data_IF_353222215340
#
_entry.id   IF_353222215340
#
_cell.length_a   1.000
_cell.length_b   1.000
_cell.length_c   1.000
_cell.angle_alpha   90.00
_cell.angle_beta   90.00
_cell.angle_gamma   90.00
#
_symmetry.space_group_name_H-M   'P 1'
#
loop_
_entity.id
_entity.type
_entity.pdbx_description
1 polymer ?
#
# COMPACT_ATOMS: atom_id res chain seq x y z
N UNK A 1 23.59 9.28 -4.33
CA UNK A 1 22.19 9.61 -3.24
C UNK A 1 21.60 8.09 -3.34
N UNK A 2 20.86 7.77 -2.56
CA UNK A 2 20.23 6.51 -2.24
C UNK A 2 18.64 6.73 -3.25
N UNK A 3 19.15 5.59 -4.26
CA UNK A 3 17.93 4.88 -5.05
C UNK A 3 17.07 4.77 -4.30
N UNK A 4 15.32 5.70 -4.19
CA UNK A 4 14.16 4.94 -3.68
C UNK A 4 13.08 4.66 -4.27
N UNK A 5 12.50 3.35 -4.12
CA UNK A 5 11.50 3.09 -4.65
C UNK A 5 10.18 2.56 -3.97
N UNK A 6 9.43 3.73 -4.51
CA UNK A 6 7.59 3.30 -3.99
C UNK A 6 6.73 2.19 -5.10
N UNK A 7 6.25 1.31 -4.27
CA UNK A 7 5.51 0.23 -4.86
C UNK A 7 3.95 0.90 -4.63
N UNK A 8 3.30 0.45 -5.11
CA UNK A 8 1.92 1.17 -5.04
C UNK A 8 0.83 -0.08 -5.42
N UNK A 9 0.65 -1.06 -4.40
CA UNK A 9 -0.54 -1.95 -4.65
C UNK A 9 -1.74 -1.73 -4.91
N UNK A 10 -2.18 -2.17 -5.52
CA UNK A 10 -3.49 -1.77 -6.32
C UNK A 10 -4.42 -2.62 -7.05
N UNK A 11 -5.80 -2.53 -6.59
CA UNK A 11 -7.13 -3.30 -7.30
C UNK A 11 -7.03 -2.74 -8.71
N UNK A 12 -7.73 -3.62 -9.61
CA UNK A 12 -8.09 -2.82 -10.74
C UNK A 12 -9.72 -2.39 -10.22
N UNK A 13 -10.29 -0.64 -10.76
CA UNK A 13 -11.29 -0.66 -10.54
C UNK A 13 -12.85 -0.96 -10.82
N UNK A 14 -13.05 -2.40 -10.94
CA UNK A 14 -14.44 -2.93 -11.40
C UNK A 14 -15.74 -3.09 -10.53
N UNK A 15 -16.59 -2.77 -10.95
CA UNK A 15 -17.86 -2.79 -10.21
C UNK A 15 -17.78 -4.16 -9.54
N UNK A 16 -18.43 -4.34 -8.22
CA UNK A 16 -18.98 -5.18 -7.44
C UNK A 16 -17.29 -6.17 -7.16
N UNK A 17 -15.84 -5.80 -7.49
CA UNK A 17 -14.65 -6.51 -7.59
C UNK A 17 -14.01 -5.56 -6.27
N UNK A 18 -14.13 -4.29 -6.03
CA UNK A 18 -13.71 -4.05 -4.80
C UNK A 18 -14.33 -3.32 -3.91
N UNK A 19 -13.81 -3.03 -2.91
CA UNK A 19 -15.15 -2.45 -1.15
C UNK A 19 -15.84 -3.14 -0.81
N UNK A 20 -15.90 -4.19 -1.17
CA UNK A 20 -17.16 -4.97 -1.17
C UNK A 20 -17.66 -5.46 0.26
N UNK A 21 -17.06 -4.77 1.24
CA UNK A 21 -17.95 -4.76 2.90
C UNK A 21 -18.45 -3.60 2.39
N UNK A 22 -17.55 -2.56 2.10
CA UNK A 22 -18.40 -1.23 1.70
C UNK A 22 -19.54 -0.92 1.14
N UNK A 23 -19.63 -1.82 -0.11
CA UNK A 23 -21.00 -2.64 -1.26
C UNK A 23 -22.06 -2.96 -0.70
N UNK A 24 -21.82 -3.74 0.84
CA UNK A 24 -23.05 -4.22 1.34
C UNK A 24 -23.53 -3.22 1.77
N UNK A 25 -23.39 -2.25 2.31
CA UNK A 25 -24.17 -0.99 2.89
C UNK A 25 -24.53 -0.14 1.90
N UNK A 26 -23.86 0.51 0.92
CA UNK A 26 -23.72 1.63 -0.10
C UNK A 26 -24.14 1.52 -1.76
N UNK A 27 -23.97 -0.06 -1.53
CA UNK A 27 -24.31 -0.38 -2.99
C UNK A 27 -23.20 -0.61 -3.98
N UNK A 28 -22.74 -1.25 -5.07
CA UNK A 28 -21.69 -1.56 -5.58
C UNK A 28 -21.24 -0.21 -6.62
N UNK A 29 -21.71 0.41 -6.84
CA UNK A 29 -21.79 1.98 -7.76
C UNK A 29 -21.31 2.92 -7.24
N UNK A 30 -21.73 3.06 -5.68
CA UNK A 30 -21.23 3.80 -4.96
C UNK A 30 -19.75 3.93 -4.30
N UNK A 31 -19.92 2.39 -3.74
CA UNK A 31 -18.27 1.82 -2.82
C UNK A 31 -17.19 2.06 -4.37
N UNK A 32 -17.75 1.63 -5.61
CA UNK A 32 -16.50 2.08 -6.66
C UNK A 32 -16.25 3.23 -7.00
N UNK A 33 -17.37 4.18 -7.01
CA UNK A 33 -16.74 5.87 -6.68
C UNK A 33 -16.01 6.09 -5.64
N UNK A 34 -16.05 5.78 -4.17
CA UNK A 34 -15.30 5.40 -3.09
C UNK A 34 -13.66 5.15 -3.86
N UNK A 35 -13.90 3.64 -4.32
CA UNK A 35 -12.33 3.64 -4.27
C UNK A 35 -12.10 4.22 -5.72
N UNK A 36 -12.59 4.48 -6.55
CA UNK A 36 -11.96 5.97 -7.43
C UNK A 36 -11.31 6.66 -6.90
N UNK A 37 -12.02 7.63 -6.08
CA UNK A 37 -11.41 8.43 -4.88
C UNK A 37 -10.28 8.19 -4.05
N UNK A 38 -9.90 7.21 -3.40
CA UNK A 38 -9.11 5.95 -3.25
C UNK A 38 -7.63 6.50 -3.96
N UNK A 39 -7.70 5.83 -5.04
CA UNK A 39 -6.40 5.77 -6.30
C UNK A 39 -6.51 7.40 -6.34
N UNK A 40 -7.08 8.45 -6.20
CA UNK A 40 -7.07 9.36 -7.07
C UNK A 40 -6.27 10.21 -5.73
N UNK A 41 -6.64 9.92 -4.32
CA UNK A 41 -6.06 10.68 -3.52
C UNK A 41 -4.66 10.19 -3.01
N UNK A 42 -4.56 8.76 -3.58
CA UNK A 42 -3.56 7.88 -3.49
C UNK A 42 -2.02 8.68 -4.63
N UNK A 43 -2.90 8.94 -6.05
CA UNK A 43 -1.77 9.13 -6.75
C UNK A 43 -1.53 11.46 -6.45
N UNK A 44 -2.25 12.15 -5.83
CA UNK A 44 -2.18 13.28 -5.34
C UNK A 44 -1.06 13.44 -4.43
N UNK A 45 -0.98 12.34 -3.58
CA UNK A 45 0.46 12.78 -2.10
C UNK A 45 1.67 11.68 -2.83
N UNK A 46 1.21 10.60 -4.16
CA UNK A 46 2.57 10.44 -4.79
C UNK A 46 3.29 10.80 -5.50
N UNK A 47 2.08 11.43 -6.41
CA UNK A 47 3.31 12.00 -7.86
C UNK A 47 4.68 12.69 -7.88
N UNK A 48 4.34 13.90 -6.74
CA UNK A 48 5.62 14.51 -6.57
C UNK A 48 6.51 13.89 -5.96
N UNK A 49 6.46 13.23 -5.43
CA UNK A 49 7.49 12.07 -4.48
C UNK A 49 8.96 12.33 -4.93
N UNK A 50 9.93 13.00 -4.37
CA UNK A 50 11.49 12.15 -5.31
C UNK A 50 12.06 11.01 -5.40
N UNK A 51 11.41 9.95 -5.78
CA UNK A 51 11.58 8.62 -6.16
C UNK A 51 10.92 7.76 -7.19
N UNK A 52 11.30 6.96 -8.09
CA UNK A 52 10.89 6.41 -9.09
C UNK A 52 9.68 5.49 -8.07
N UNK A 53 8.94 5.61 -8.96
CA UNK A 53 7.35 5.00 -8.75
C UNK A 53 6.36 3.47 -9.63
N UNK A 54 6.18 2.23 -9.08
CA UNK A 54 5.53 1.43 -9.83
C UNK A 54 4.53 1.12 -9.37
N UNK A 55 3.41 1.07 -10.05
CA UNK A 55 2.05 0.77 -10.21
C UNK A 55 1.80 -0.32 -10.01
N UNK A 56 1.66 -1.84 -8.66
CA UNK A 56 1.14 -3.06 -9.26
C UNK A 56 -0.13 -3.13 -9.27
N UNK A 57 -0.72 -3.78 -10.75
CA UNK A 57 -2.42 -4.19 -10.23
C UNK A 57 -2.19 -5.58 -9.93
N UNK A 58 -3.57 -6.28 -9.47
CA UNK A 58 -3.87 -7.09 -8.93
C UNK A 58 -4.05 -8.36 -10.11
N UNK A 59 -4.80 -7.66 -11.64
CA UNK A 59 -5.50 -8.27 -12.51
C UNK A 59 -4.94 -7.95 -13.94
N UNK A 60 -4.89 -6.39 -14.46
CA UNK A 60 -4.83 -6.52 -15.83
C UNK A 60 -3.85 -5.05 -15.74
N UNK A 61 -2.96 -5.13 -16.54
CA UNK A 61 -2.33 -3.16 -16.33
C UNK A 61 -3.45 -2.84 -17.49
N UNK A 62 -3.83 -1.15 -17.12
CA UNK A 62 -4.46 -0.16 -17.67
C UNK A 62 -3.74 1.10 -18.25
N UNK A 63 -3.50 1.21 -19.70
CA UNK A 63 -2.55 2.18 -19.92
C UNK A 63 -3.33 3.23 -19.84
N UNK A 64 -4.25 3.45 -19.65
CA UNK A 64 -5.27 4.77 -19.75
C UNK A 64 -6.29 5.25 -18.77
N UNK A 65 -5.51 5.03 -17.53
CA UNK A 65 -6.04 5.04 -16.21
C UNK A 65 -5.13 6.12 -15.95
N UNK A 66 -5.67 6.61 -14.51
CA UNK A 66 -5.13 7.34 -13.74
C UNK A 66 -3.44 8.11 -13.75
N UNK A 67 -2.77 6.58 -13.49
CA UNK A 67 -1.43 6.66 -13.54
C UNK A 67 -0.73 7.15 -14.86
N UNK A 68 -0.17 8.04 -14.86
CA UNK A 68 0.49 8.21 -15.82
C UNK A 68 1.80 7.55 -16.20
N UNK A 69 1.97 7.41 -17.67
CA UNK A 69 3.77 6.78 -17.66
C UNK A 69 4.86 7.51 -17.59
N UNK A 70 4.87 8.82 -17.66
CA UNK A 70 6.18 9.57 -17.30
C UNK A 70 6.34 9.77 -15.93
N UNK A 71 5.46 9.79 -14.79
CA UNK A 71 5.76 9.20 -13.09
C UNK A 71 6.04 8.12 -13.06
N UNK A 72 4.83 7.15 -13.47
CA UNK A 72 4.49 5.85 -12.89
C UNK A 72 5.17 4.66 -13.87
N UNK A 73 6.18 3.30 -13.79
CA UNK A 73 5.97 2.60 -14.08
C UNK A 73 4.68 1.39 -13.60
N UNK A 74 4.23 1.15 -14.56
CA UNK A 74 3.09 -0.21 -14.60
C UNK A 74 3.43 -1.64 -14.72
N UNK A 75 3.06 -2.53 -13.59
CA UNK A 75 3.47 -4.03 -13.16
C UNK A 75 1.93 -4.62 -12.96
N UNK A 76 2.43 -6.06 -13.40
CA UNK A 76 1.38 -7.04 -12.71
C UNK A 76 1.87 -7.51 -11.24
N UNK A 77 1.17 -7.55 -10.51
CA UNK A 77 1.10 -8.21 -9.44
C UNK A 77 1.26 -9.84 -9.33
N UNK A 78 2.40 -10.89 -9.06
CA UNK A 78 2.68 -11.84 -9.12
C UNK A 78 2.92 -13.01 -7.77
N UNK A 79 2.16 -13.69 -7.70
CA UNK A 79 2.24 -14.82 -6.48
C UNK A 79 1.16 -15.39 -5.83
N UNK A 80 1.16 -16.01 -5.35
CA UNK A 80 -0.20 -16.87 -4.92
C UNK A 80 -0.85 -16.44 -4.02
N UNK A 81 -0.61 -15.78 -3.27
CA UNK A 81 -1.10 -14.63 -1.93
C UNK A 81 -0.44 -13.61 -1.84
N UNK A 82 -1.10 -12.63 -1.00
CA UNK A 82 -0.61 -11.09 -1.09
C UNK A 82 0.96 -11.28 -0.18
N UNK A 83 1.45 -12.11 0.07
CA UNK A 83 3.01 -12.12 0.68
C UNK A 83 3.69 -12.57 -0.26
N UNK A 84 3.74 -13.48 -1.40
CA UNK A 84 4.21 -14.09 -2.44
C UNK A 84 4.46 -12.97 -3.51
N UNK A 85 3.15 -12.09 -3.71
CA UNK A 85 3.10 -10.91 -4.71
C UNK A 85 3.63 -9.61 -4.04
N UNK A 86 3.75 -9.43 -2.68
CA UNK A 86 5.00 -8.13 -2.23
C UNK A 86 6.43 -8.52 -1.98
N UNK A 87 6.91 -9.81 -1.38
CA UNK A 87 8.18 -10.39 -1.94
C UNK A 87 8.75 -10.33 -3.25
N UNK A 88 7.70 -10.93 -4.33
CA UNK A 88 8.27 -10.72 -5.57
C UNK A 88 8.74 -9.42 -5.97
N UNK A 89 7.52 -8.41 -5.84
CA UNK A 89 7.68 -6.97 -5.92
C UNK A 89 9.21 -6.37 -5.36
N UNK A 90 9.25 -6.62 -4.43
CA UNK A 90 10.44 -6.20 -3.05
C UNK A 90 11.74 -6.98 -3.90
N UNK A 91 11.88 -8.29 -3.98
CA UNK A 91 12.80 -8.83 -5.00
C UNK A 91 13.35 -8.21 -6.42
N UNK A 92 12.45 -7.55 -6.88
CA UNK A 92 12.44 -7.54 -8.61
C UNK A 92 12.70 -5.77 -8.22
N UNK A 93 12.58 -5.11 -7.33
CA UNK A 93 13.44 -3.52 -7.14
C UNK A 93 14.29 -3.87 -6.17
N UNK A 94 15.25 -5.13 -5.56
CA UNK A 94 16.00 -5.00 -4.99
C UNK A 94 17.17 -5.41 -6.44
N UNK A 95 16.80 -6.56 -7.16
CA UNK A 95 17.71 -6.22 -8.46
C UNK A 95 17.96 -5.67 -9.09
N UNK A 96 16.78 -4.59 -9.43
CA UNK A 96 17.14 -2.89 -10.52
C UNK A 96 18.39 -1.94 -9.63
N UNK A 97 18.37 -2.92 -8.27
CA UNK A 97 19.42 -1.93 -7.45
C UNK A 97 18.90 -0.58 -6.65
N UNK A 98 17.54 -0.81 -6.00
CA UNK A 98 17.22 0.00 -5.26
C UNK A 98 17.71 0.19 -4.08
N UNK A 99 18.33 0.61 -2.99
CA UNK A 99 18.78 0.89 -1.82
C UNK A 99 17.52 0.83 -0.68
N UNK A 100 16.28 1.53 -0.73
CA UNK A 100 15.76 1.65 -0.02
C UNK A 100 13.87 1.57 -1.13
N UNK A 101 13.38 0.61 -0.70
CA UNK A 101 12.22 0.06 -1.06
C UNK A 101 11.28 0.13 -0.23
N UNK A 102 9.96 1.34 -0.44
CA UNK A 102 8.61 1.23 0.48
C UNK A 102 7.46 0.60 -0.61
N UNK A 103 6.55 -0.27 0.34
CA UNK A 103 5.38 -0.78 -0.28
C UNK A 103 4.11 0.20 0.33
N UNK A 104 2.90 0.52 -0.17
CA UNK A 104 1.96 0.82 0.17
C UNK A 104 0.64 0.47 -0.58
N UNK A 105 -0.39 0.36 -0.22
CA UNK A 105 -1.63 -0.23 -0.40
C UNK A 105 -2.09 1.49 -1.02
N UNK A 106 -3.27 1.31 -1.76
CA UNK A 106 -4.02 2.36 -2.65
C UNK A 106 -5.58 2.43 -2.08
N UNK A 107 -5.51 2.23 -0.68
CA UNK A 107 -7.07 2.15 0.10
C UNK A 107 -7.13 3.17 1.09
N UNK A 108 -5.93 3.60 1.52
CA UNK A 108 -5.87 4.65 2.44
C UNK A 108 -6.08 6.24 2.57
N UNK A 109 -7.36 6.76 2.89
CA UNK A 109 -7.52 8.61 2.96
C UNK A 109 -6.83 9.29 3.39
N UNK A 110 -5.78 9.13 4.55
CA UNK A 110 -4.86 9.79 5.68
C UNK A 110 -3.87 9.44 5.24
N UNK A 111 -3.43 8.90 4.34
CA UNK A 111 -1.84 9.01 4.28
C UNK A 111 -1.48 10.23 3.23
N UNK A 112 -0.20 10.02 3.76
CA UNK A 112 0.51 11.57 3.20
C UNK A 112 1.65 11.48 2.54
N UNK A 113 2.02 12.30 1.95
CA UNK A 113 3.69 12.69 1.33
C UNK A 113 4.75 12.62 2.42
N UNK A 114 4.53 13.27 3.27
CA UNK A 114 5.38 13.16 4.24
C UNK A 114 5.55 12.31 5.42
N UNK A 115 4.55 11.35 5.49
CA UNK A 115 4.69 10.01 6.04
C UNK A 115 5.66 8.91 5.35
N UNK A 116 5.37 9.09 4.34
CA UNK A 116 6.12 8.21 2.93
C UNK A 116 7.49 8.84 2.90
N UNK A 117 7.57 10.01 2.81
CA UNK A 117 9.50 10.81 2.82
C UNK A 117 9.70 10.70 4.26
N UNK A 118 9.49 10.64 5.56
CA UNK A 118 9.63 10.07 6.56
C UNK A 118 9.87 8.26 6.81
N UNK A 119 9.36 7.46 6.53
CA UNK A 119 9.51 6.60 5.92
C UNK A 119 10.85 6.29 5.26
N UNK A 120 10.54 7.04 4.60
CA UNK A 120 12.52 6.60 3.62
C UNK A 120 13.75 6.87 4.10
N UNK A 121 13.30 8.28 5.23
CA UNK A 121 14.34 9.09 6.18
C UNK A 121 14.60 8.39 7.31
N UNK A 122 13.54 7.71 7.76
CA UNK A 122 13.82 6.39 8.61
C UNK A 122 14.50 4.83 8.51
N UNK A 123 14.30 4.75 6.74
CA UNK A 123 15.49 3.51 6.86
C UNK A 123 16.85 3.99 6.62
N UNK A 124 17.32 4.82 6.74
CA UNK A 124 18.82 5.64 6.90
C UNK A 124 19.41 4.94 8.27
N UNK A 125 18.68 4.88 9.48
CA UNK A 125 18.59 4.11 11.03
C UNK A 125 18.10 2.94 10.85
N UNK A 126 17.37 2.50 10.50
CA UNK A 126 16.44 1.23 11.08
C UNK A 126 16.10 0.14 9.56
N UNK A 127 15.99 -1.12 10.00
CA UNK A 127 16.02 -2.61 9.14
C UNK A 127 14.40 -2.62 7.97
N UNK A 128 13.46 -2.03 8.99
CA UNK A 128 12.19 -2.67 8.69
C UNK A 128 11.67 -0.73 8.88
N UNK A 129 11.21 -0.15 8.46
CA UNK A 129 9.75 0.60 8.66
C UNK A 129 8.39 -0.20 8.05
N UNK A 130 7.35 0.40 9.30
CA UNK A 130 5.78 -0.48 9.20
C UNK A 130 5.22 0.72 9.54
N UNK A 131 3.94 0.54 8.91
CA UNK A 131 2.68 1.43 9.35
C UNK A 131 1.71 0.79 9.37
N UNK A 132 1.23 0.75 10.93
CA UNK A 132 0.17 0.05 11.32
C UNK A 132 -0.97 0.21 10.47
N UNK A 133 -1.97 -0.25 10.94
CA UNK A 133 -3.04 -0.21 10.76
C UNK A 133 -4.09 -0.76 11.09
N UNK A 134 -5.30 0.26 11.64
CA UNK A 134 -5.83 -0.35 12.69
C UNK A 134 -6.79 -1.72 13.06
N UNK A 135 -7.10 -2.23 11.46
CA UNK A 135 -7.05 -3.96 11.10
C UNK A 135 -6.53 -5.03 12.25
N UNK A 136 -5.28 -4.68 11.83
CA UNK A 136 -4.31 -5.39 12.88
C UNK A 136 -3.43 -6.02 11.71
N UNK A 137 -3.41 -4.97 10.37
CA UNK A 137 -2.59 -5.47 9.37
C UNK A 137 -1.53 -4.02 9.14
N UNK A 138 -0.52 -3.94 7.72
CA UNK A 138 0.13 -2.22 7.79
C UNK A 138 -0.11 -2.00 6.60
N UNK A 139 -0.52 -0.95 6.41
CA UNK A 139 -0.75 0.13 5.16
C UNK A 139 0.40 0.12 4.67
N UNK A 140 1.72 0.03 5.12
CA UNK A 140 2.81 0.63 4.76
C UNK A 140 4.07 -0.49 5.17
N UNK A 141 4.87 -1.24 4.26
CA UNK A 141 6.17 -1.67 4.74
C UNK A 141 7.65 -1.14 3.89
N UNK A 142 8.33 -0.83 4.47
CA UNK A 142 9.49 -0.22 3.94
C UNK A 142 10.97 -1.17 4.14
N UNK A 143 11.63 -1.70 3.60
CA UNK A 143 13.42 -2.63 4.02
C UNK A 143 14.47 -1.53 2.97
N UNK A 144 15.52 -1.66 3.47
CA UNK A 144 16.86 -1.99 2.46
C UNK A 144 17.37 -3.39 1.93
N UNK A 145 16.67 -4.30 2.08
CA UNK A 145 17.25 -5.74 2.21
C UNK A 145 15.86 -6.64 1.83
N UNK A 146 15.65 -7.63 1.18
CA UNK A 146 14.69 -8.64 1.50
C UNK A 146 14.73 -8.99 2.83
N UNK A 147 13.58 -9.34 3.46
CA UNK A 147 13.40 -9.93 4.51
C UNK A 147 12.46 -11.10 4.18
N UNK A 148 12.55 -12.25 3.81
CA UNK A 148 11.74 -13.09 3.43
C UNK A 148 10.74 -13.70 4.81
N UNK A 149 11.49 -13.26 5.87
CA UNK A 149 10.33 -13.92 7.14
C UNK A 149 9.08 -13.08 6.94
N UNK A 150 9.52 -12.20 6.86
CA UNK A 150 7.82 -11.10 6.77
C UNK A 150 6.82 -11.73 5.61
N UNK A 151 7.16 -12.37 4.60
CA UNK A 151 6.45 -12.66 3.89
C UNK A 151 5.67 -14.41 3.81
N UNK A 152 6.02 -14.67 4.71
CA UNK A 152 6.34 -16.51 4.91
C UNK A 152 5.29 -16.80 6.20
N UNK A 153 4.46 -17.76 6.25
CA UNK A 153 3.23 -17.81 7.30
C UNK A 153 2.13 -17.41 7.88
N UNK A 154 1.51 -16.20 6.62
CA UNK A 154 0.59 -15.08 7.46
C UNK A 154 -0.41 -15.83 6.73
N UNK A 155 -1.24 -15.18 8.16
CA UNK A 155 -2.92 -15.37 7.61
C UNK A 155 -3.08 -14.01 7.15
N UNK A 156 -2.88 -13.81 6.03
CA UNK A 156 -3.50 -12.06 5.21
C UNK A 156 -4.88 -12.20 5.45
N UNK A 157 -5.23 -10.54 5.37
CA UNK A 157 -6.28 -10.12 5.60
C UNK A 157 -6.64 -10.40 7.23
N UNK A 158 -5.59 -10.85 7.72
CA UNK A 158 -6.62 -10.90 9.00
C UNK A 158 -5.90 -10.05 10.70
N UNK A 159 -6.37 -9.56 11.71
CA UNK A 159 -5.81 -8.47 12.62
C UNK A 159 -4.70 -10.00 13.07
N UNK A 160 -4.03 -10.51 12.90
CA UNK A 160 -2.72 -10.90 13.27
C UNK A 160 -1.52 -10.81 12.84
N UNK A 161 -1.53 -10.75 11.28
CA UNK A 161 -0.51 -10.03 10.33
C UNK A 161 0.39 -9.07 11.07
N UNK A 162 -0.21 -7.79 11.78
CA UNK A 162 1.15 -7.00 11.79
C UNK A 162 2.14 -7.41 13.27
N UNK A 163 1.20 -8.34 14.47
CA UNK A 163 2.00 -8.50 15.33
C UNK A 163 2.53 -10.49 15.19
N UNK A 164 2.05 -10.80 14.13
CA UNK A 164 3.32 -11.69 13.48
C UNK A 164 4.49 -11.32 13.15
N UNK A 165 4.08 -10.35 12.04
CA UNK A 165 5.22 -9.64 11.46
C UNK A 165 6.74 -9.22 12.37
N UNK A 166 5.87 -8.44 13.43
CA UNK A 166 7.00 -7.91 14.44
C UNK A 166 7.60 -9.04 15.24
N UNK A 167 6.71 -9.83 14.78
CA UNK A 167 7.51 -10.98 16.12
C UNK A 167 9.03 -12.14 14.73
N UNK A 168 8.81 -11.71 13.42
CA UNK A 168 9.41 -12.45 12.15
C UNK A 168 11.04 -11.59 12.51
N UNK A 169 10.70 -10.18 12.76
CA UNK A 169 11.86 -9.32 12.89
C UNK A 169 12.01 -8.85 14.03
N UNK A 170 11.90 -9.48 15.02
CA UNK A 170 12.21 -8.79 16.54
C UNK A 170 13.72 -8.98 17.25
N UNK A 171 14.73 -9.48 15.71
CA UNK A 171 16.32 -9.06 15.68
C UNK A 171 16.50 -7.62 14.99
N UNK A 172 15.40 -7.09 14.21
CA UNK A 172 15.87 -6.21 13.44
C UNK A 172 15.21 -4.59 13.93
N UNK A 173 16.02 -3.53 13.29
CA UNK A 173 15.72 -2.50 14.25
C UNK A 173 14.74 -1.88 13.19
N UNK A 174 13.64 -1.84 13.96
CA UNK A 174 11.99 -1.52 13.39
C UNK A 174 11.64 -0.02 13.46
N UNK A 175 11.17 1.16 12.88
CA UNK A 175 10.56 2.12 13.25
C UNK A 175 8.75 1.65 12.54
N UNK A 176 8.12 2.17 13.41
CA UNK A 176 6.82 2.69 13.21
C UNK A 176 6.04 3.92 13.35
N UNK A 177 5.59 4.28 11.95
CA UNK A 177 5.08 5.46 11.50
C UNK A 177 3.87 5.51 12.22
N UNK A 178 3.16 6.35 12.54
CA UNK A 178 1.99 6.75 12.64
C UNK A 178 0.95 5.45 12.56
N UNK A 179 -0.39 4.93 13.01
CA UNK A 179 -1.49 4.18 12.81
C UNK A 179 -2.66 4.97 12.11
N UNK A 180 -2.94 4.11 10.66
CA UNK A 180 -3.76 5.15 9.75
C UNK A 180 -5.03 3.94 9.74
N UNK A 181 -6.68 4.28 9.61
CA UNK A 181 -7.42 3.13 8.86
C UNK A 181 -7.51 3.38 7.81
N UNK A 182 -7.83 2.15 7.13
CA UNK A 182 -8.37 1.94 5.91
C UNK A 182 -9.72 2.15 5.32
N UNK A 183 -10.29 2.58 4.30
CA UNK A 183 -11.96 2.83 4.17
C UNK A 183 -12.63 1.46 3.67
N UNK A 184 -13.23 0.61 4.68
CA UNK A 184 -13.74 -0.09 4.28
C UNK A 184 -15.29 -0.56 4.53
N UNK A 185 -15.60 0.11 5.56
CA UNK A 185 -17.07 0.68 5.69
C UNK A 185 -17.46 1.80 6.04
N UNK A 186 -18.39 1.96 6.27
CA UNK A 186 -19.49 3.27 6.21
C UNK A 186 -18.47 4.31 7.33
N UNK A 187 -18.62 4.00 8.51
CA UNK A 187 -17.90 4.09 9.68
C UNK A 187 -16.50 5.00 9.35
N UNK A 188 -15.79 4.31 8.51
CA UNK A 188 -14.58 4.90 8.11
C UNK A 188 -14.93 6.27 7.36
N UNK A 189 -15.69 5.95 6.81
CA UNK A 189 -15.95 7.72 5.90
C UNK A 189 -16.29 8.76 6.42
N UNK A 190 -16.74 8.20 8.32
CA UNK A 190 -17.66 10.01 8.70
C UNK A 190 -16.84 10.73 9.06
N UNK A 191 -15.50 10.97 8.82
CA UNK A 191 -14.60 12.33 8.88
C UNK A 191 -14.35 12.43 7.79
N UNK A 192 -14.35 12.46 7.06
CA UNK A 192 -13.96 12.58 5.25
C UNK A 192 -15.22 12.96 4.62
N UNK A 193 -15.29 14.63 4.85
CA UNK A 193 -16.49 15.06 4.24
C UNK A 193 -16.41 14.23 2.68
N UNK A 194 -15.77 14.58 1.93
CA UNK A 194 -15.46 14.11 0.46
C UNK A 194 -15.87 12.99 -0.08
N UNK A 195 -15.51 11.93 0.62
CA UNK A 195 -16.13 10.37 0.99
C UNK A 195 -17.63 10.45 1.13
N UNK A 196 -18.10 11.44 2.17
CA UNK A 196 -19.22 11.22 2.76
C UNK A 196 -20.34 11.69 1.38
N UNK A 197 -20.01 12.66 0.78
CA UNK A 197 -20.38 13.14 -0.15
C UNK A 197 -21.20 12.14 -1.44
N UNK A 198 -20.51 10.66 -1.40
CA UNK A 198 -20.69 9.53 -2.23
C UNK A 198 -22.28 8.78 -1.45
N UNK A 199 -22.07 8.83 0.13
CA UNK A 199 -23.53 8.35 0.19
C UNK A 199 -24.46 8.93 -0.04
#
# INVERSE_FOLDING_TARGET
>A
MSKNLLLIFTRNPELGKVKTRLAKSIGNDKALKVYIELLNQTKRFTENLPCDKIVYYSENINCKDIWDLHTYRKELQSGNDLGNRMANAFKQGFSEAYDKIIIIGSDLYDLTSDIILEAFERLDSNDVVLGPATDGGYYLLGMKELIPSIFRNKEWGTASVFSSTLKDIADKKVFLTKELNDIDVVTDMENHPVLNSFL
#
